data_IF_786813056788
#
_entry.id   IF_786813056788
#
_cell.length_a   1.000
_cell.length_b   1.000
_cell.length_c   1.000
_cell.angle_alpha   90.00
_cell.angle_beta   90.00
_cell.angle_gamma   90.00
#
_symmetry.space_group_name_H-M   'P 1'
#
loop_
_entity.id
_entity.type
_entity.pdbx_description
1 polymer ?
#
# COMPACT_ATOMS: atom_id res chain seq x y z
N UNK A 1 -30.93 -3.50 10.10
CA UNK A 1 -30.94 -2.76 8.93
C UNK A 1 -28.84 -2.87 8.59
N UNK A 2 -28.41 -3.07 9.55
CA UNK A 2 -26.72 -3.37 9.18
C UNK A 2 -26.59 -4.66 8.11
N UNK A 3 -26.78 -5.30 7.89
CA UNK A 3 -26.86 -6.29 6.96
C UNK A 3 -27.04 -6.38 5.54
N UNK A 4 -27.72 -5.48 5.26
CA UNK A 4 -28.04 -5.02 4.08
C UNK A 4 -27.25 -3.49 3.48
N UNK A 5 -26.39 -3.02 4.14
CA UNK A 5 -25.97 -1.79 4.56
C UNK A 5 -24.28 -2.62 3.94
N UNK A 6 -23.50 -3.38 4.80
CA UNK A 6 -22.50 -4.16 4.60
C UNK A 6 -22.58 -4.73 2.61
N UNK A 7 -24.04 -5.57 2.41
CA UNK A 7 -24.38 -5.94 1.06
C UNK A 7 -24.17 -5.16 0.25
N UNK A 8 -24.63 -4.10 0.00
CA UNK A 8 -24.15 -2.66 -0.79
C UNK A 8 -23.08 -2.38 -1.03
N UNK A 9 -22.70 -2.00 0.37
CA UNK A 9 -21.28 -1.46 -0.04
C UNK A 9 -20.35 -2.43 -1.05
N UNK A 10 -20.08 -3.86 0.17
CA UNK A 10 -19.73 -5.08 -0.68
C UNK A 10 -19.61 -5.17 -2.23
N UNK A 11 -21.23 -5.33 -2.83
CA UNK A 11 -21.74 -5.42 -4.11
C UNK A 11 -21.11 -3.76 -4.83
N UNK A 12 -20.52 -2.46 -4.27
CA UNK A 12 -20.23 -1.47 -5.02
C UNK A 12 -19.01 -1.28 -5.18
N UNK A 13 -17.98 -2.37 -4.02
CA UNK A 13 -16.38 -2.24 -4.11
C UNK A 13 -16.33 -3.51 -5.31
N UNK A 14 -17.36 -4.59 -5.32
CA UNK A 14 -17.09 -5.60 -6.75
C UNK A 14 -17.48 -4.82 -7.72
N UNK A 15 -18.74 -3.98 -7.70
CA UNK A 15 -19.01 -3.55 -9.07
C UNK A 15 -17.85 -2.52 -9.60
N UNK A 16 -17.31 -1.40 -8.90
CA UNK A 16 -16.19 -0.85 -9.07
C UNK A 16 -15.03 -1.36 -9.61
N UNK A 17 -14.39 -2.72 -9.60
CA UNK A 17 -13.31 -3.49 -9.43
C UNK A 17 -13.53 -4.31 -10.99
N UNK A 18 -14.85 -4.50 -11.28
CA UNK A 18 -15.61 -4.66 -12.59
C UNK A 18 -15.69 -3.85 -13.72
N UNK A 19 -15.79 -2.88 -13.23
CA UNK A 19 -15.72 -1.60 -14.29
C UNK A 19 -13.93 -1.23 -14.86
N UNK A 20 -13.29 -1.95 -14.20
CA UNK A 20 -11.75 -1.94 -14.55
C UNK A 20 -11.17 -2.51 -15.40
N UNK A 21 -11.78 -3.55 -15.61
CA UNK A 21 -11.37 -4.66 -16.28
C UNK A 21 -11.79 -4.60 -18.02
N UNK A 22 -12.81 -3.81 -17.88
CA UNK A 22 -13.98 -3.53 -19.48
C UNK A 22 -13.04 -2.75 -20.24
N UNK A 23 -11.13 -2.70 -20.23
CA UNK A 23 -10.49 -1.34 -21.25
C UNK A 23 -9.64 -2.71 -21.89
N UNK A 24 -9.83 -3.91 -22.48
CA UNK A 24 -8.76 -4.21 -23.06
C UNK A 24 -9.81 -4.84 -24.70
N UNK A 25 -9.45 -3.26 -25.54
CA UNK A 25 -10.38 -3.85 -26.78
C UNK A 25 -9.37 -4.66 -27.52
N UNK A 26 -10.11 -5.76 -27.84
CA UNK A 26 -9.58 -6.83 -29.17
C UNK A 26 -8.88 -6.59 -30.11
N UNK A 27 -7.66 -6.07 -29.89
CA UNK A 27 -6.91 -5.79 -31.73
C UNK A 27 -6.18 -7.27 -32.42
N UNK A 28 -6.79 -7.81 -32.86
CA UNK A 28 -6.26 -8.91 -33.50
C UNK A 28 -5.05 -8.57 -34.39
N UNK A 29 -4.04 -9.09 -33.34
CA UNK A 29 -2.76 -9.09 -33.76
C UNK A 29 -1.65 -10.06 -34.90
N UNK A 30 -1.91 -9.56 -36.12
CA UNK A 30 -1.82 -10.48 -37.46
C UNK A 30 -0.50 -10.34 -37.49
N UNK A 31 -0.06 -11.57 -36.96
CA UNK A 31 1.42 -12.53 -36.69
C UNK A 31 1.70 -12.52 -38.36
N UNK A 32 2.71 -11.53 -39.05
CA UNK A 32 3.68 -12.07 -39.97
C UNK A 32 4.87 -12.31 -40.03
N UNK A 33 4.76 -13.46 -40.34
CA UNK A 33 5.98 -14.71 -40.25
C UNK A 33 7.03 -14.00 -40.84
N UNK A 34 7.92 -13.13 -40.43
CA UNK A 34 9.47 -12.86 -41.04
C UNK A 34 9.76 -14.15 -40.94
N UNK A 35 10.27 -14.51 -42.30
CA UNK A 35 11.24 -15.55 -42.78
C UNK A 35 12.69 -15.15 -42.69
N UNK A 36 13.20 -15.71 -41.51
CA UNK A 36 15.10 -14.95 -41.74
C UNK A 36 15.89 -15.53 -42.90
N UNK A 37 15.95 -14.78 -43.79
CA UNK A 37 17.10 -15.35 -44.86
C UNK A 37 18.37 -15.08 -44.29
N UNK A 38 19.24 -15.27 -43.91
CA UNK A 38 20.63 -14.59 -43.74
C UNK A 38 20.87 -13.85 -45.30
N UNK A 39 21.52 -13.04 -45.27
CA UNK A 39 22.67 -12.64 -46.04
C UNK A 39 24.12 -12.95 -46.09
N UNK A 40 24.71 -13.79 -46.57
CA UNK A 40 25.50 -14.04 -47.20
C UNK A 40 26.43 -12.77 -47.18
N UNK A 41 27.57 -12.71 -46.91
CA UNK A 41 28.60 -11.72 -47.21
C UNK A 41 29.21 -11.39 -49.00
N UNK A 42 28.40 -10.61 -49.57
CA UNK A 42 29.43 -10.41 -50.41
C UNK A 42 29.95 -8.69 -50.89
N UNK A 43 31.21 -8.98 -51.20
CA UNK A 43 32.18 -7.85 -51.10
C UNK A 43 31.99 -6.28 -52.08
N UNK A 44 32.02 -4.86 -51.71
CA UNK A 44 32.56 -4.10 -52.61
C UNK A 44 31.67 -3.60 -53.71
N UNK A 45 31.39 -2.84 -53.78
CA UNK A 45 31.06 -1.58 -55.06
C UNK A 45 30.95 -0.45 -54.63
N UNK A 46 31.97 0.81 -54.90
CA UNK A 46 31.55 2.01 -54.84
C UNK A 46 30.31 2.51 -55.86
N UNK A 47 29.50 3.62 -54.60
CA UNK A 47 28.23 4.10 -54.95
C UNK A 47 27.84 4.46 -54.26
N UNK A 48 28.01 5.36 -53.92
CA UNK A 48 27.72 6.44 -53.04
C UNK A 48 25.82 6.99 -52.79
N UNK A 49 24.92 5.82 -52.69
CA UNK A 49 23.45 6.30 -52.43
C UNK A 49 23.35 7.55 -51.50
N UNK A 50 22.95 8.56 -51.48
CA UNK A 50 22.44 9.55 -50.52
C UNK A 50 21.65 8.90 -49.24
N UNK A 51 22.34 8.75 -48.13
CA UNK A 51 21.68 8.35 -47.05
C UNK A 51 20.24 9.41 -47.19
N UNK A 52 19.32 8.84 -46.88
CA UNK A 52 18.02 9.62 -47.09
C UNK A 52 17.46 9.74 -45.64
N UNK A 53 18.19 9.59 -44.91
CA UNK A 53 17.99 10.36 -43.27
C UNK A 53 19.16 10.39 -42.50
N UNK A 54 19.76 11.94 -42.74
CA UNK A 54 20.70 12.14 -41.59
C UNK A 54 19.97 12.38 -40.36
N UNK A 55 19.96 11.91 -39.30
CA UNK A 55 19.41 11.83 -37.88
C UNK A 55 20.30 12.61 -37.21
N UNK A 56 20.40 13.87 -37.50
CA UNK A 56 20.59 15.51 -36.70
C UNK A 56 20.34 15.59 -35.42
N UNK A 57 19.26 14.32 -34.54
CA UNK A 57 19.02 14.46 -33.76
C UNK A 57 20.17 13.90 -32.40
N UNK A 58 19.93 15.45 -32.15
CA UNK A 58 21.19 15.13 -30.87
C UNK A 58 20.96 14.55 -29.71
N UNK A 59 21.40 13.77 -29.68
CA UNK A 59 22.02 12.64 -28.31
C UNK A 59 21.30 13.86 -27.57
N UNK A 60 20.02 13.24 -26.45
CA UNK A 60 19.78 14.14 -25.80
C UNK A 60 20.53 13.06 -24.50
N UNK A 61 21.67 13.65 -23.76
CA UNK A 61 21.96 13.14 -22.87
C UNK A 61 20.98 12.96 -21.41
N UNK A 62 20.19 11.68 -21.10
CA UNK A 62 19.24 11.24 -20.53
C UNK A 62 20.45 11.15 -18.86
N UNK A 63 20.11 11.80 -18.05
CA UNK A 63 21.07 11.77 -16.93
C UNK A 63 19.98 10.57 -16.19
N UNK A 64 20.34 9.38 -16.36
CA UNK A 64 19.86 8.75 -15.37
C UNK A 64 19.80 8.55 -13.86
N UNK A 65 18.61 8.68 -13.04
CA UNK A 65 19.46 9.32 -11.75
C UNK A 65 19.98 8.26 -11.28
N UNK A 66 20.75 8.40 -10.41
CA UNK A 66 21.41 7.64 -9.77
C UNK A 66 20.66 7.30 -8.52
N UNK A 67 20.07 6.52 -8.68
CA UNK A 67 19.02 5.74 -7.15
C UNK A 67 20.35 5.45 -6.14
N UNK A 68 20.14 6.64 -5.23
CA UNK A 68 21.15 6.39 -4.32
C UNK A 68 20.09 5.26 -3.23
N UNK A 69 20.41 3.71 -3.16
CA UNK A 69 19.71 2.97 -2.57
C UNK A 69 19.43 3.04 -1.03
N UNK A 70 18.95 4.31 -0.39
CA UNK A 70 18.61 4.99 0.75
C UNK A 70 17.51 3.57 1.21
N UNK A 71 18.71 2.04 2.12
CA UNK A 71 17.61 1.44 1.75
C UNK A 71 16.43 1.86 3.35
N UNK A 72 16.56 2.61 4.07
CA UNK A 72 15.81 2.71 5.29
C UNK A 72 15.24 3.63 5.31
N UNK A 73 13.77 3.84 5.72
CA UNK A 73 12.37 4.65 6.00
C UNK A 73 12.41 4.45 6.90
N UNK A 74 12.48 5.85 7.43
CA UNK A 74 10.96 5.91 8.62
C UNK A 74 10.28 7.09 8.39
N UNK A 75 9.11 7.47 9.48
CA UNK A 75 8.33 8.03 9.30
C UNK A 75 6.99 8.04 10.54
N UNK A 76 6.06 8.66 10.05
CA UNK A 76 4.78 8.90 11.03
C UNK A 76 3.46 8.99 10.35
N UNK A 77 2.60 8.35 11.18
CA UNK A 77 1.34 8.24 9.75
C UNK A 77 0.46 8.39 11.58
N UNK A 78 -0.85 9.21 11.14
CA UNK A 78 -2.17 9.21 11.64
C UNK A 78 -3.39 9.03 10.47
N UNK A 79 -4.68 8.63 11.21
CA UNK A 79 -5.64 7.56 10.46
C UNK A 79 -6.63 7.67 11.75
N UNK A 80 -7.82 6.72 11.24
CA UNK A 80 -8.50 6.07 11.95
C UNK A 80 -8.46 4.67 12.10
N UNK A 81 -8.80 3.98 13.21
CA UNK A 81 -9.08 2.88 13.61
C UNK A 81 -10.43 2.10 14.28
N UNK A 82 -10.69 1.69 13.14
CA UNK A 82 -12.30 0.61 13.52
C UNK A 82 -12.27 -0.08 14.42
N UNK A 83 -11.92 -0.31 15.80
CA UNK A 83 -11.76 -1.54 16.74
C UNK A 83 -13.33 -1.90 16.85
N UNK A 84 -13.34 -3.10 16.45
CA UNK A 84 -14.64 -3.82 16.40
C UNK A 84 -15.12 -3.31 17.81
N UNK A 85 -16.92 -3.80 17.48
CA UNK A 85 -17.34 -3.03 19.38
C UNK A 85 -17.24 -2.18 19.78
N UNK A 86 -15.98 -0.96 19.82
CA UNK A 86 -15.70 0.08 20.17
C UNK A 86 -15.52 1.01 19.59
N UNK A 87 -16.32 0.87 18.12
CA UNK A 87 -16.31 2.43 17.00
C UNK A 87 -15.14 2.86 16.47
N UNK A 88 -14.90 3.78 15.90
CA UNK A 88 -13.63 4.03 15.00
C UNK A 88 -13.00 5.45 15.91
N UNK A 89 -11.91 5.54 15.84
CA UNK A 89 -11.05 6.51 16.68
C UNK A 89 -9.78 6.59 15.86
N UNK A 90 -9.30 8.02 16.27
CA UNK A 90 -7.70 8.12 15.69
C UNK A 90 -6.72 7.65 16.22
N UNK A 91 -5.77 7.11 15.09
CA UNK A 91 -4.81 6.45 15.46
C UNK A 91 -3.32 7.14 15.27
N UNK A 92 -2.07 7.27 15.61
CA UNK A 92 -1.51 8.02 15.74
C UNK A 92 0.19 6.65 15.49
N UNK A 93 1.33 6.85 14.62
CA UNK A 93 1.85 5.58 14.51
C UNK A 93 3.31 5.91 14.35
N UNK A 94 4.16 5.75 14.10
CA UNK A 94 5.60 5.24 13.81
C UNK A 94 5.82 3.88 13.21
N UNK A 95 6.36 4.48 11.67
CA UNK A 95 6.88 3.50 10.61
C UNK A 95 8.11 3.05 10.74
N UNK A 96 9.00 2.01 10.52
CA UNK A 96 10.27 1.76 10.41
C UNK A 96 10.30 0.77 8.93
N UNK A 97 10.79 1.05 7.91
CA UNK A 97 10.79 -0.02 7.18
C UNK A 97 12.27 0.01 6.06
N UNK A 98 13.06 -1.25 5.91
CA UNK A 98 14.13 -1.97 5.03
C UNK A 98 13.24 -2.12 4.07
N UNK A 99 14.09 -1.31 2.96
CA UNK A 99 13.91 -1.91 1.50
C UNK A 99 15.12 -3.53 0.85
N UNK A 100 15.03 -4.54 0.91
CA UNK A 100 15.77 -5.89 0.76
C UNK A 100 16.18 -5.83 -0.39
N UNK A 101 14.79 -5.18 -1.63
CA UNK A 101 14.87 -4.83 -2.97
C UNK A 101 14.39 -3.93 -3.37
N UNK A 102 13.79 -3.71 -4.75
CA UNK A 102 12.84 -2.85 -5.15
C UNK A 102 11.38 -2.90 -5.27
N UNK A 103 11.45 -4.63 -4.71
CA UNK A 103 9.83 -4.80 -4.68
C UNK A 103 9.81 -5.44 -3.28
N UNK A 104 10.66 -5.95 -2.43
CA UNK A 104 10.76 -6.50 -1.26
C UNK A 104 10.70 -5.57 -0.09
N UNK A 105 10.22 -5.32 0.78
CA UNK A 105 10.33 -4.51 2.39
C UNK A 105 10.19 -4.88 3.72
N UNK A 106 10.70 -5.15 4.45
CA UNK A 106 10.42 -5.52 6.37
C UNK A 106 10.33 -4.17 6.49
N UNK A 107 9.14 -4.33 7.39
CA UNK A 107 8.67 -3.27 8.19
C UNK A 107 8.32 -3.49 9.61
N UNK A 108 8.42 -2.30 10.45
CA UNK A 108 7.95 -2.40 11.87
C UNK A 108 6.80 -1.03 12.10
N UNK A 109 6.12 -1.29 12.69
CA UNK A 109 5.13 -0.28 12.90
C UNK A 109 4.71 -0.49 14.31
N UNK A 110 4.50 0.66 15.11
CA UNK A 110 3.90 1.17 16.59
C UNK A 110 3.17 1.90 16.12
N UNK A 111 1.83 1.92 17.05
CA UNK A 111 0.87 2.96 17.57
C UNK A 111 0.41 2.67 18.47
N UNK A 112 -0.83 4.22 18.73
CA UNK A 112 -1.13 4.25 19.50
C UNK A 112 -3.08 4.83 19.37
N UNK A 113 -3.98 4.25 20.14
CA UNK A 113 -5.34 4.57 19.68
C UNK A 113 -6.07 4.78 20.84
N UNK A 114 -7.14 5.59 21.48
CA UNK A 114 -7.86 5.10 22.51
C UNK A 114 -9.25 4.84 22.06
N UNK A 115 -9.82 3.60 22.47
CA UNK A 115 -10.88 3.31 22.16
C UNK A 115 -12.43 4.07 22.82
N UNK A 116 -13.30 4.05 22.00
CA UNK A 116 -14.53 4.79 22.66
C UNK A 116 -15.81 4.03 23.23
N UNK A 117 -16.51 4.16 24.13
CA UNK A 117 -17.72 2.94 24.15
C UNK A 117 -18.09 2.59 23.53
N UNK A 118 -18.66 1.30 23.94
CA UNK A 118 -19.67 -0.22 23.73
C UNK A 118 -20.32 0.55 23.16
N UNK A 119 -21.59 -0.15 22.21
CA UNK A 119 -22.85 0.92 22.45
C UNK A 119 -23.79 0.03 23.24
N UNK A 120 -22.89 -1.18 23.99
CA UNK A 120 -23.53 -1.80 25.33
C UNK A 120 -23.47 -0.69 26.17
N UNK A 121 -22.38 -0.27 26.37
CA UNK A 121 -22.17 0.85 27.44
C UNK A 121 -22.90 2.03 27.19
N UNK A 122 -23.03 2.12 26.21
CA UNK A 122 -23.96 3.42 25.46
C UNK A 122 -25.38 3.65 25.90
N UNK A 123 -25.74 2.29 25.93
CA UNK A 123 -27.57 2.12 26.26
C UNK A 123 -27.56 1.38 27.19
N UNK A 124 -26.67 0.90 27.95
CA UNK A 124 -26.78 0.58 29.68
C UNK A 124 -26.65 1.31 30.60
N UNK A 125 -26.15 2.79 30.21
CA UNK A 125 -25.87 3.81 30.94
C UNK A 125 -25.26 3.85 31.83
N UNK A 126 -25.03 2.73 33.02
CA UNK A 126 -24.35 2.65 34.22
C UNK A 126 -23.33 1.78 34.73
N UNK A 127 -22.96 1.08 33.03
CA UNK A 127 -21.93 -0.01 33.28
C UNK A 127 -20.85 0.09 32.66
N UNK A 128 -19.62 0.57 33.04
CA UNK A 128 -18.11 1.12 32.49
C UNK A 128 -17.69 -0.73 32.12
N UNK A 129 -17.32 -0.79 31.13
CA UNK A 129 -16.87 -2.55 30.47
C UNK A 129 -15.77 -1.82 31.27
N UNK A 130 -14.77 -1.13 30.35
CA UNK A 130 -13.01 -0.94 30.73
C UNK A 130 -13.09 0.66 31.37
N UNK A 131 -12.45 0.51 31.93
CA UNK A 131 -11.13 1.47 32.90
C UNK A 131 -10.80 2.53 31.58
N UNK A 132 -10.53 3.99 31.95
CA UNK A 132 -9.76 4.85 31.08
C UNK A 132 -8.33 4.53 30.45
N UNK A 133 -7.67 3.72 31.24
CA UNK A 133 -6.87 2.97 30.75
C UNK A 133 -6.82 1.92 30.33
N UNK A 134 -7.50 1.11 30.53
CA UNK A 134 -7.93 -0.24 29.34
C UNK A 134 -8.29 0.23 28.59
N UNK A 135 -8.89 1.56 28.08
CA UNK A 135 -9.11 1.79 26.53
C UNK A 135 -7.88 2.06 25.65
N UNK A 136 -6.87 2.46 26.32
CA UNK A 136 -5.99 2.84 25.23
C UNK A 136 -5.45 1.36 24.95
N UNK A 137 -5.60 1.27 23.52
CA UNK A 137 -4.83 0.46 22.70
C UNK A 137 -3.90 0.83 21.90
N UNK A 138 -2.67 -0.42 22.16
CA UNK A 138 -1.28 0.77 21.55
C UNK A 138 -0.98 -1.41 20.75
N UNK A 139 -0.22 -0.72 19.70
CA UNK A 139 0.11 -2.28 18.68
C UNK A 139 1.35 -2.17 18.32
N UNK A 140 1.95 -3.05 18.47
CA UNK A 140 3.34 -3.50 17.57
C UNK A 140 3.67 -4.17 17.02
N UNK A 141 3.69 -3.79 15.46
CA UNK A 141 3.90 -5.08 14.37
C UNK A 141 5.07 -5.17 13.94
N UNK A 142 5.68 -6.19 13.62
CA UNK A 142 6.28 -6.96 12.22
C UNK A 142 6.08 -7.46 10.87
N UNK A 143 6.44 -6.66 9.82
CA UNK A 143 6.02 -7.44 8.94
C UNK A 143 6.94 -7.28 7.44
N UNK A 144 6.23 -7.76 6.46
CA UNK A 144 6.89 -7.55 4.90
C UNK A 144 5.71 -7.33 4.28
N UNK A 145 6.29 -6.61 2.97
CA UNK A 145 5.45 -5.69 2.14
C UNK A 145 6.26 -6.06 0.61
N UNK A 146 5.20 -6.71 -0.52
CA UNK A 146 5.33 -6.53 -1.86
C UNK A 146 5.17 -5.48 -2.70
N UNK A 147 5.73 -4.78 -3.49
CA UNK A 147 5.38 -3.61 -4.44
C UNK A 147 4.54 -4.12 -5.64
N UNK A 148 3.24 -4.51 -5.98
CA UNK A 148 2.68 -5.24 -6.82
C UNK A 148 2.85 -4.60 -8.39
N UNK A 149 2.34 -2.99 -7.95
CA UNK A 149 2.44 -2.29 -9.39
C UNK A 149 3.21 -1.02 -8.85
N UNK A 150 4.94 -1.38 -9.24
CA UNK A 150 5.66 -0.14 -9.26
C UNK A 150 4.76 0.86 -10.95
N UNK A 151 4.78 2.42 -10.52
CA UNK A 151 4.34 3.15 -11.53
C UNK A 151 5.08 4.48 -11.59
N UNK A 152 4.49 5.46 -11.99
CA UNK A 152 4.20 7.10 -12.67
C UNK A 152 3.03 7.46 -12.39
N UNK A 153 3.21 8.29 -11.47
CA UNK A 153 1.79 9.28 -11.40
C UNK A 153 2.00 10.65 -12.41
N UNK A 154 1.54 11.60 -12.76
CA UNK A 154 1.89 12.74 -13.63
C UNK A 154 0.51 13.74 -12.91
N UNK A 155 1.62 15.17 -11.89
CA UNK A 155 0.75 15.96 -11.76
C UNK A 155 0.89 17.14 -12.25
N UNK A 156 -0.05 17.64 -13.05
CA UNK A 156 -0.45 18.99 -14.09
C UNK A 156 0.92 18.52 -15.16
N UNK A 157 1.36 19.07 -15.97
CA UNK A 157 2.24 19.03 -17.01
C UNK A 157 3.47 19.01 -17.40
N UNK A 158 3.99 19.11 -16.14
CA UNK A 158 5.90 19.17 -15.85
C UNK A 158 5.85 17.97 -14.86
N UNK A 159 5.77 17.36 -13.63
CA UNK A 159 5.80 17.04 -12.59
C UNK A 159 5.19 15.25 -12.61
N UNK A 160 6.35 14.25 -13.24
CA UNK A 160 6.47 12.89 -12.52
C UNK A 160 6.62 12.57 -11.77
N UNK A 161 5.93 11.73 -10.85
CA UNK A 161 5.89 11.28 -9.19
C UNK A 161 6.13 9.63 -9.27
N UNK A 162 7.62 9.08 -8.55
CA UNK A 162 6.92 7.35 -8.29
C UNK A 162 6.17 6.91 -7.74
N UNK A 163 5.48 6.01 -8.28
CA UNK A 163 3.98 5.73 -7.13
C UNK A 163 4.70 4.17 -6.88
N UNK A 164 3.85 3.31 -5.95
CA UNK A 164 3.76 1.93 -5.78
C UNK A 164 2.28 1.49 -5.20
N UNK A 165 1.75 0.35 -5.81
CA UNK A 165 1.00 -0.45 -4.94
C UNK A 165 1.26 -1.32 -4.20
N UNK A 166 1.25 -1.07 -3.11
CA UNK A 166 2.20 -2.63 -2.49
C UNK A 166 0.77 -3.25 -1.51
N UNK A 167 1.28 -4.86 -1.12
CA UNK A 167 0.38 -5.46 -0.09
C UNK A 167 1.65 -5.88 0.81
N UNK A 168 1.02 -5.99 2.37
CA UNK A 168 1.61 -6.13 3.38
C UNK A 168 0.98 -7.41 4.54
N UNK A 169 2.01 -7.82 5.23
CA UNK A 169 1.10 -8.75 5.79
C UNK A 169 2.34 -9.16 6.97
N UNK A 170 2.17 -9.27 8.48
CA UNK A 170 2.77 -9.47 9.37
C UNK A 170 2.03 -9.67 10.73
N UNK A 171 2.68 -10.01 11.89
CA UNK A 171 2.66 -10.62 12.93
C UNK A 171 2.77 -9.48 14.44
N UNK A 172 2.42 -9.37 15.76
CA UNK A 172 2.72 -8.67 16.05
C UNK A 172 1.91 -8.69 17.61
N UNK A 173 1.86 -7.84 18.20
CA UNK A 173 1.46 -7.57 19.97
C UNK A 173 0.70 -6.83 19.83
N UNK A 174 -0.90 -7.01 20.50
CA UNK A 174 -2.11 -5.68 20.75
C UNK A 174 -2.23 -5.59 22.42
N UNK A 175 -1.60 -4.79 22.78
CA UNK A 175 -1.97 -4.06 24.30
C UNK A 175 -3.29 -3.58 24.37
N UNK A 176 -4.68 -4.19 24.60
CA UNK A 176 -5.65 -4.05 25.20
C UNK A 176 -6.45 -4.25 26.23
N UNK A 177 -7.74 -3.72 26.47
CA UNK A 177 -8.47 -4.53 27.43
C UNK A 177 -7.61 -5.07 29.42
N UNK A 178 -6.42 -4.36 29.54
CA UNK A 178 -5.15 -4.94 30.25
C UNK A 178 -4.95 -6.19 29.84
N UNK A 179 -4.95 -6.79 28.91
CA UNK A 179 -4.45 -7.93 28.19
C UNK A 179 -3.56 -7.89 27.16
N UNK A 180 -2.25 -8.67 26.37
CA UNK A 180 -1.76 -8.54 25.45
C UNK A 180 -1.88 -9.78 24.64
N UNK A 181 -2.53 -9.36 23.40
CA UNK A 181 -3.17 -10.25 22.11
C UNK A 181 -1.95 -10.56 21.38
N UNK A 182 -1.79 -11.63 20.72
CA UNK A 182 -1.28 -11.64 19.47
C UNK A 182 -2.12 -11.62 18.33
N UNK A 183 -1.29 -10.37 17.51
CA UNK A 183 -1.92 -9.73 16.54
C UNK A 183 -1.67 -10.57 15.23
N UNK A 184 -2.22 -11.01 13.83
CA UNK A 184 -2.19 -10.87 12.36
C UNK A 184 -2.40 -9.74 11.83
N UNK A 185 -1.78 -9.16 11.23
CA UNK A 185 -1.89 -7.63 10.40
C UNK A 185 -1.58 -8.33 8.76
N UNK A 186 -2.74 -8.05 7.85
CA UNK A 186 -2.94 -8.16 6.68
C UNK A 186 -3.22 -6.61 6.01
N UNK A 187 -2.65 -6.16 4.96
CA UNK A 187 -3.10 -4.42 4.20
C UNK A 187 -2.69 -4.54 3.02
N UNK A 188 -2.59 -3.25 2.64
CA UNK A 188 -2.34 -2.67 1.04
C UNK A 188 -2.56 -0.92 1.65
N UNK A 189 -1.36 -0.97 0.65
CA UNK A 189 -0.74 0.64 0.56
C UNK A 189 -0.48 1.38 -0.75
N UNK A 190 -0.63 2.23 -0.42
CA UNK A 190 -0.19 3.20 -1.85
C UNK A 190 0.80 4.40 -1.56
N UNK A 191 2.09 3.84 -2.23
CA UNK A 191 3.30 5.18 -2.00
C UNK A 191 3.41 6.12 -3.06
N UNK A 192 4.25 7.10 -2.76
CA UNK A 192 3.72 8.09 -3.25
C UNK A 192 5.02 8.80 -3.35
N UNK A 193 6.39 8.78 -4.11
CA UNK A 193 7.89 9.48 -3.45
C UNK A 193 7.39 11.29 -4.27
N UNK A 194 7.43 12.29 -3.08
CA UNK A 194 7.28 13.11 -3.23
C UNK A 194 8.06 14.00 -3.88
N UNK A 195 9.75 13.67 -3.43
CA UNK A 195 10.95 14.22 -3.49
C UNK A 195 12.02 12.31 -3.17
N UNK A 196 12.91 12.82 -4.25
CA UNK A 196 14.41 11.57 -3.48
C UNK A 196 14.45 11.13 -2.33
N UNK A 197 14.01 11.85 -1.39
CA UNK A 197 13.90 11.51 -0.11
C UNK A 197 12.17 11.60 1.03
N UNK A 198 11.47 11.90 0.39
CA UNK A 198 10.38 11.86 0.84
C UNK A 198 9.14 10.88 0.50
N UNK A 199 8.53 10.53 1.05
CA UNK A 199 7.02 9.64 0.44
C UNK A 199 6.40 10.16 1.17
N UNK A 200 4.89 9.59 0.16
CA UNK A 200 3.42 9.45 1.03
C UNK A 200 3.07 8.46 0.75
N UNK A 201 2.69 7.83 2.19
CA UNK A 201 1.54 6.58 2.36
C UNK A 201 0.13 6.90 2.35
N UNK A 202 -1.09 6.41 1.76
CA UNK A 202 -2.24 5.54 2.18
C UNK A 202 -2.51 4.16 2.27
N UNK A 203 -2.03 3.54 3.56
CA UNK A 203 -2.76 2.40 4.22
C UNK A 203 -3.88 2.00 4.24
N UNK A 204 -4.16 1.00 4.33
CA UNK A 204 -4.94 0.00 4.58
C UNK A 204 -4.89 -1.07 5.23
N UNK A 205 -5.30 -1.15 6.76
CA UNK A 205 -4.32 -2.44 7.28
C UNK A 205 -5.88 -3.00 8.60
N UNK A 206 -5.57 -4.37 8.39
CA UNK A 206 -7.25 -5.34 9.30
C UNK A 206 -5.86 -5.85 10.07
N UNK A 207 -5.97 -5.44 11.53
CA UNK A 207 -5.83 -6.54 12.81
C UNK A 207 -6.48 -7.43 13.37
N UNK A 208 -6.17 -8.63 13.22
CA UNK A 208 -7.01 -9.71 13.59
C UNK A 208 -6.04 -10.42 14.87
N UNK A 209 -6.92 -10.40 15.88
CA UNK A 209 -6.45 -10.82 17.40
C UNK A 209 -7.66 -11.86 18.00
N UNK A 210 -7.24 -12.28 18.85
CA UNK A 210 -8.53 -12.78 20.14
C UNK A 210 -8.52 -12.01 21.36
N UNK A 211 -10.13 -11.46 21.67
CA UNK A 211 -10.37 -10.93 22.55
C UNK A 211 -10.96 -11.47 23.64
N UNK A 212 -11.32 -11.73 25.08
CA UNK A 212 -11.92 -12.38 26.02
C UNK A 212 -12.59 -11.45 26.63
N UNK A 213 -12.31 -10.29 26.16
CA UNK A 213 -13.55 -9.26 27.26
C UNK A 213 -14.82 -9.52 27.58
N UNK A 214 -15.05 -10.35 26.71
CA UNK A 214 -17.32 -10.51 27.00
C UNK A 214 -17.26 -11.63 27.97
N UNK A 215 -15.95 -12.36 28.02
CA UNK A 215 -15.96 -13.62 28.64
C UNK A 215 -16.32 -15.11 27.72
N UNK A 216 -15.91 -14.58 26.76
CA UNK A 216 -15.58 -16.01 25.56
C UNK A 216 -14.52 -15.17 24.95
N UNK A 217 -13.78 -16.28 24.23
CA UNK A 217 -12.91 -15.80 23.00
C UNK A 217 -13.15 -15.55 21.76
N UNK A 218 -13.23 -14.05 21.52
CA UNK A 218 -13.58 -13.80 20.33
C UNK A 218 -12.44 -13.10 19.18
N UNK A 219 -12.52 -13.56 18.10
CA UNK A 219 -11.58 -12.96 17.19
C UNK A 219 -12.15 -11.76 16.13
N UNK A 220 -11.32 -10.76 17.02
CA UNK A 220 -11.76 -9.34 16.34
C UNK A 220 -11.05 -8.78 14.81
N UNK A 221 -11.83 -8.44 13.86
CA UNK A 221 -11.46 -7.35 12.84
C UNK A 221 -11.44 -6.04 13.85
N UNK A 222 -9.89 -5.72 13.03
CA UNK A 222 -9.90 -3.63 13.49
C UNK A 222 -9.05 -3.28 12.39
N UNK A 223 -10.04 -2.25 11.60
CA UNK A 223 -9.83 -1.85 10.29
C UNK A 223 -9.00 -0.52 10.36
N UNK A 224 -8.12 -0.13 10.02
CA UNK A 224 -6.92 0.89 10.24
C UNK A 224 -6.92 1.48 8.53
N UNK A 225 -6.91 2.64 8.44
CA UNK A 225 -6.46 3.83 7.64
C UNK A 225 -6.05 4.70 7.65
N UNK A 226 -4.99 4.71 7.77
CA UNK A 226 -3.48 5.90 7.33
C UNK A 226 -3.08 6.56 6.34
N UNK A 227 -2.79 7.80 6.89
CA UNK A 227 -2.19 8.67 6.10
C UNK A 227 -0.96 9.26 6.56
N UNK A 228 0.62 8.51 6.17
CA UNK A 228 2.00 8.75 6.37
C UNK A 228 2.53 9.79 5.68
N UNK A 229 4.06 10.23 6.61
CA UNK A 229 4.98 10.62 5.49
C UNK A 229 6.08 10.15 5.96
N UNK A 230 6.97 9.65 5.11
CA UNK A 230 8.19 9.06 5.78
C UNK A 230 9.23 9.37 4.89
N UNK A 231 10.99 9.29 5.41
CA UNK A 231 11.67 10.12 5.01
C UNK A 231 12.71 8.57 4.96
N UNK A 232 13.83 8.58 3.66
CA UNK A 232 14.65 7.86 3.31
C UNK A 232 16.02 8.07 3.62
N UNK A 233 16.91 7.49 4.02
CA UNK A 233 18.20 7.73 4.49
C UNK A 233 19.37 6.38 4.30
#
# INVERSE_FOLDING_TARGET
>A
MESRIRVLLLTAVVLAASAMTSGCSLWPFRHRAHTDAVPTEASDAEGGSPAVVDPTVKRRTVKTPKIKSSDFEIGGYVGTYSAQDFGVNPVYGARLAYHISEDFFAEGLVATTKTGRTSYEELSGSTNLLTDSQRKLTYYNMGFGYNIFPGEVFIGRNHAFNSAVYVEAGVGATKFGGGTHFTVMAGAGYRLLLTDKIAAHLDVRDHVFQNDLLGYQKTVHNLESTLGVTTYF
#
